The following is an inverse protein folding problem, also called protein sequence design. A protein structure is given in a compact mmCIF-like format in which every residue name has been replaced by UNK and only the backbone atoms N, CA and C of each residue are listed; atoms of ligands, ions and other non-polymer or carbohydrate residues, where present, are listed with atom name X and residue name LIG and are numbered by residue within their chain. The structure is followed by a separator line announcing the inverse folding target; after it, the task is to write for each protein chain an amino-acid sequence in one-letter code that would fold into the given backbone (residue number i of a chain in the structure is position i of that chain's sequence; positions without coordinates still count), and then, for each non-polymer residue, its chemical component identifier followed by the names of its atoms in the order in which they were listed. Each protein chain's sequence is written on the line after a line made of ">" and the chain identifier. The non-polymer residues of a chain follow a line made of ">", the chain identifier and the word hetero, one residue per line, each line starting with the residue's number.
data_IF_539554034436
#
_entry.id   IF_539554034436
#
_cell.length_a   1.000
_cell.length_b   1.000
_cell.length_c   1.000
_cell.angle_alpha   90.00
_cell.angle_beta   90.00
_cell.angle_gamma   90.00
#
_symmetry.space_group_name_H-M   'P 1'
#
loop_
_entity.id
_entity.type
_entity.pdbx_description
1 polymer ?
#
# COMPACT_ATOMS: atom_id res chain seq x y z
N UNK A 1 -40.95 -15.19 19.43
CA UNK A 1 -39.73 -14.24 19.97
C UNK A 1 -39.81 -12.72 19.86
N UNK A 2 -39.58 -12.44 20.94
CA UNK A 2 -40.16 -10.67 20.76
C UNK A 2 -39.07 -9.77 20.10
N UNK A 3 -38.93 -8.88 19.64
CA UNK A 3 -37.59 -7.86 19.29
C UNK A 3 -37.01 -7.53 20.53
N UNK A 4 -37.56 -7.33 21.73
CA UNK A 4 -37.14 -7.04 22.77
C UNK A 4 -36.01 -8.55 23.17
N UNK A 5 -36.21 -9.99 23.34
CA UNK A 5 -35.98 -10.86 23.23
C UNK A 5 -34.61 -10.90 22.43
N UNK A 6 -35.23 -10.80 21.10
CA UNK A 6 -33.54 -11.28 19.83
C UNK A 6 -32.99 -9.56 20.47
N UNK A 7 -33.38 -8.61 20.96
CA UNK A 7 -31.99 -7.67 20.96
C UNK A 7 -31.45 -8.44 22.44
N UNK A 8 -31.82 -8.16 23.60
CA UNK A 8 -31.32 -8.84 24.38
C UNK A 8 -30.35 -9.70 24.41
N UNK A 9 -31.21 -11.16 23.38
CA UNK A 9 -29.90 -12.08 22.62
C UNK A 9 -28.82 -11.53 22.10
N UNK A 10 -28.93 -10.67 21.09
CA UNK A 10 -28.03 -9.94 20.75
C UNK A 10 -26.81 -9.45 21.29
N UNK A 11 -27.26 -8.84 22.18
CA UNK A 11 -26.70 -8.04 23.20
C UNK A 11 -25.27 -9.46 24.46
N UNK A 12 -26.25 -10.10 24.64
CA UNK A 12 -25.43 -11.08 25.35
C UNK A 12 -24.71 -11.94 24.70
N UNK A 13 -25.18 -12.36 23.22
CA UNK A 13 -23.90 -13.22 22.22
C UNK A 13 -22.92 -12.40 21.42
N UNK A 14 -23.12 -11.33 21.74
CA UNK A 14 -22.00 -10.34 21.60
C UNK A 14 -21.22 -10.04 22.81
N UNK A 15 -21.80 -9.98 23.63
CA UNK A 15 -20.87 -10.14 24.82
C UNK A 15 -20.14 -11.61 24.93
N UNK A 16 -20.73 -12.86 24.65
CA UNK A 16 -20.02 -13.81 25.01
C UNK A 16 -19.22 -14.20 23.80
N UNK A 17 -19.13 -13.54 22.67
CA UNK A 17 -18.61 -13.50 21.46
C UNK A 17 -17.38 -12.47 21.79
N UNK A 18 -17.08 -11.46 22.63
CA UNK A 18 -16.35 -10.31 23.28
C UNK A 18 -15.64 -11.54 24.16
N UNK A 19 -16.13 -12.05 25.21
CA UNK A 19 -15.43 -13.09 26.07
C UNK A 19 -14.82 -14.12 25.79
N UNK A 20 -15.02 -14.59 24.81
CA UNK A 20 -14.69 -15.70 23.47
C UNK A 20 -13.59 -15.29 23.13
N UNK A 21 -13.24 -14.11 22.35
CA UNK A 21 -12.42 -13.13 21.80
C UNK A 21 -11.13 -13.27 22.78
N UNK A 22 -11.76 -12.31 23.37
CA UNK A 22 -10.87 -12.04 24.88
C UNK A 22 -9.82 -13.58 25.26
N UNK A 23 -10.62 -14.72 25.39
CA UNK A 23 -10.33 -15.85 25.73
C UNK A 23 -9.23 -16.47 24.91
N UNK A 24 -9.68 -16.47 23.51
CA UNK A 24 -8.72 -16.51 22.72
C UNK A 24 -7.50 -15.92 22.27
N UNK A 25 -7.63 -14.45 22.40
CA UNK A 25 -6.23 -13.81 22.54
C UNK A 25 -5.74 -14.29 23.70
N UNK A 26 -6.24 -14.24 24.78
CA UNK A 26 -5.43 -14.91 26.12
C UNK A 26 -4.63 -16.09 25.42
N UNK A 27 -4.99 -17.03 24.93
CA UNK A 27 -4.38 -18.71 24.63
C UNK A 27 -3.70 -18.64 23.45
N UNK A 28 -3.91 -17.46 22.28
CA UNK A 28 -2.65 -17.13 21.38
C UNK A 28 -1.47 -16.22 21.87
N UNK A 29 -0.58 -16.93 22.37
CA UNK A 29 1.05 -16.63 22.40
C UNK A 29 0.89 -15.57 21.34
N UNK A 30 1.26 -14.56 21.54
CA UNK A 30 1.87 -13.70 20.26
C UNK A 30 3.03 -14.00 19.87
N UNK A 31 4.05 -14.12 20.70
CA UNK A 31 5.34 -14.59 20.35
C UNK A 31 5.13 -16.41 19.40
N UNK A 32 4.81 -17.16 20.46
CA UNK A 32 4.55 -18.49 19.64
C UNK A 32 3.80 -18.24 18.20
N UNK A 33 2.87 -17.29 18.21
CA UNK A 33 2.10 -16.96 16.55
C UNK A 33 3.14 -16.63 16.06
N UNK A 34 4.21 -15.30 16.28
CA UNK A 34 5.29 -14.91 14.90
C UNK A 34 6.32 -15.67 14.89
N UNK A 35 6.59 -16.33 15.58
CA UNK A 35 7.94 -17.39 15.68
C UNK A 35 7.52 -18.54 14.58
N UNK A 36 5.79 -19.65 14.94
CA UNK A 36 5.27 -20.51 13.78
C UNK A 36 5.53 -19.79 12.40
N UNK A 37 4.74 -18.51 12.48
CA UNK A 37 4.42 -18.02 11.12
C UNK A 37 5.86 -17.44 10.67
N UNK A 38 7.11 -17.17 10.87
CA UNK A 38 8.05 -16.92 10.63
C UNK A 38 9.02 -18.14 10.17
N UNK A 39 8.94 -18.98 10.70
CA UNK A 39 9.04 -20.60 10.87
C UNK A 39 8.62 -21.10 9.30
N UNK A 40 7.11 -20.92 9.13
CA UNK A 40 6.79 -21.92 8.34
C UNK A 40 6.17 -21.50 7.30
N UNK A 41 6.12 -20.29 7.03
CA UNK A 41 6.24 -19.49 6.09
C UNK A 41 4.99 -19.47 5.41
N UNK A 42 3.84 -19.22 6.38
CA UNK A 42 2.38 -20.27 5.90
C UNK A 42 1.57 -18.62 5.48
N UNK A 43 2.32 -17.68 4.91
CA UNK A 43 2.47 -16.71 4.27
C UNK A 43 2.57 -16.41 2.80
N UNK A 44 3.03 -17.29 2.47
CA UNK A 44 4.23 -17.29 1.54
C UNK A 44 3.25 -18.39 0.30
N UNK A 45 3.48 -17.69 -0.85
CA UNK A 45 2.74 -18.64 -2.03
C UNK A 45 3.07 -18.49 -3.33
N UNK A 46 3.75 -19.63 -4.12
CA UNK A 46 4.19 -19.16 -4.95
C UNK A 46 3.83 -18.96 -6.94
N UNK A 47 4.39 -18.17 -7.01
CA UNK A 47 3.76 -17.55 -8.42
C UNK A 47 3.48 -18.43 -9.78
N UNK A 48 4.04 -19.66 -9.70
CA UNK A 48 3.85 -20.76 -10.52
C UNK A 48 2.86 -21.52 -10.20
N UNK A 49 1.93 -21.69 -9.27
CA UNK A 49 0.69 -21.92 -8.82
C UNK A 49 -0.28 -21.43 -9.30
N UNK A 50 -1.07 -22.51 -9.38
CA UNK A 50 -2.65 -22.13 -9.95
C UNK A 50 -3.42 -20.51 -9.72
N UNK A 51 -3.63 -19.33 -10.32
CA UNK A 51 -3.69 -18.27 -9.90
C UNK A 51 -5.09 -18.19 -8.90
N UNK A 52 -6.11 -18.99 -9.02
CA UNK A 52 -7.38 -18.89 -8.17
C UNK A 52 -6.84 -19.23 -6.66
N UNK A 53 -5.95 -20.50 -6.73
CA UNK A 53 -5.41 -20.57 -5.29
C UNK A 53 -3.95 -19.68 -4.69
N UNK A 54 -3.24 -19.32 -5.81
CA UNK A 54 -2.64 -17.94 -4.68
C UNK A 54 -3.61 -16.49 -4.25
N UNK A 55 -4.27 -16.70 -5.41
CA UNK A 55 -5.64 -15.34 -5.05
C UNK A 55 -6.33 -15.46 -3.78
N UNK A 56 -6.77 -17.12 -3.76
CA UNK A 56 -7.70 -17.67 -2.43
C UNK A 56 -6.50 -17.47 -0.92
N UNK A 57 -5.15 -17.96 -1.35
CA UNK A 57 -3.97 -17.89 -0.03
C UNK A 57 -3.50 -16.88 0.24
N UNK A 58 -2.91 -16.34 -0.84
CA UNK A 58 -3.19 -14.44 -0.45
C UNK A 58 -4.18 -13.89 0.13
N UNK A 59 -5.08 -13.82 -0.28
CA UNK A 59 -6.77 -13.29 0.74
C UNK A 59 -6.01 -13.95 1.75
N UNK A 60 -6.43 -14.91 1.78
CA UNK A 60 -6.72 -15.46 3.64
C UNK A 60 -5.54 -15.15 4.20
N UNK A 61 -4.54 -15.01 4.02
CA UNK A 61 -3.38 -14.67 4.49
C UNK A 61 -3.73 -13.02 4.89
N UNK A 62 -3.81 -12.08 3.99
CA UNK A 62 -4.17 -10.69 4.68
C UNK A 62 -5.16 -10.33 5.13
N UNK A 63 -6.30 -11.61 5.14
CA UNK A 63 -7.46 -11.00 6.35
C UNK A 63 -6.95 -11.87 7.51
N UNK A 64 -6.44 -12.79 7.69
CA UNK A 64 -5.64 -13.18 9.37
C UNK A 64 -4.47 -12.05 9.71
N UNK A 65 -3.42 -12.11 9.04
CA UNK A 65 -2.13 -11.29 9.09
C UNK A 65 -2.25 -10.17 8.50
N UNK A 66 -2.71 -9.80 7.57
CA UNK A 66 -2.69 -8.08 7.50
C UNK A 66 -1.73 -8.06 6.25
N UNK A 67 -1.00 -9.36 5.48
CA UNK A 67 0.49 -9.34 4.81
C UNK A 67 0.00 -10.64 3.67
N UNK A 68 0.85 -10.96 3.16
CA UNK A 68 0.97 -12.11 2.51
C UNK A 68 2.62 -12.17 1.53
N UNK A 69 2.97 -12.73 1.03
CA UNK A 69 4.25 -12.77 0.19
C UNK A 69 4.06 -13.95 -0.94
N UNK A 70 4.28 -13.81 -2.40
CA UNK A 70 4.46 -14.34 -3.56
C UNK A 70 5.53 -14.62 -4.19
N UNK A 71 6.19 -15.49 -4.29
CA UNK A 71 7.58 -16.13 -3.90
C UNK A 71 7.70 -15.95 -5.95
N UNK A 72 8.85 -15.51 -5.94
CA UNK A 72 9.37 -15.70 -7.41
C UNK A 72 8.20 -15.52 -8.80
N UNK A 73 7.95 -14.04 -8.30
CA UNK A 73 6.81 -12.99 -9.36
C UNK A 73 8.00 -12.68 -10.56
N UNK A 74 9.26 -12.14 -10.46
CA UNK A 74 10.11 -12.12 -10.90
C UNK A 74 11.01 -13.11 -11.44
N UNK A 75 10.98 -14.05 -12.40
CA UNK A 75 11.88 -15.47 -12.82
C UNK A 75 13.16 -14.91 -12.34
N UNK A 76 14.02 -15.88 -11.43
CA UNK A 76 15.74 -15.95 -11.08
C UNK A 76 16.24 -15.00 -12.10
N UNK A 77 16.81 -15.63 -13.00
CA UNK A 77 17.44 -15.01 -14.22
C UNK A 77 16.99 -13.84 -14.60
N UNK A 78 16.31 -13.12 -14.19
CA UNK A 78 15.99 -11.32 -14.41
C UNK A 78 16.31 -10.96 -13.07
N UNK A 79 16.50 -11.57 -11.82
CA UNK A 79 16.66 -10.85 -10.68
C UNK A 79 17.57 -9.52 -10.28
N UNK A 80 18.84 -9.99 -10.73
CA UNK A 80 20.15 -9.66 -10.97
C UNK A 80 20.13 -8.95 -11.86
N UNK A 81 19.34 -8.72 -12.84
CA UNK A 81 19.38 -7.07 -13.80
C UNK A 81 18.71 -6.42 -13.12
N UNK A 82 17.39 -7.04 -12.82
CA UNK A 82 16.46 -5.91 -12.20
C UNK A 82 17.21 -4.93 -11.09
N UNK A 83 17.87 -5.55 -10.00
CA UNK A 83 18.73 -5.00 -8.92
C UNK A 83 19.50 -4.27 -9.22
N UNK A 84 20.03 -4.45 -9.98
CA UNK A 84 21.42 -3.82 -10.80
C UNK A 84 20.67 -2.24 -11.20
N UNK A 85 19.41 -2.25 -12.05
CA UNK A 85 18.37 -1.49 -12.37
C UNK A 85 18.40 -0.23 -11.24
N UNK A 86 17.40 -1.01 -10.23
CA UNK A 86 16.94 -0.79 -9.03
C UNK A 86 18.34 -0.08 -8.32
N UNK A 87 19.04 -0.22 -8.43
CA UNK A 87 20.48 0.19 -7.72
C UNK A 87 21.00 1.74 -8.07
N UNK A 88 20.75 1.53 -10.01
CA UNK A 88 20.96 2.77 -10.48
C UNK A 88 19.97 3.63 -10.59
N UNK A 89 18.79 3.52 -10.54
CA UNK A 89 17.68 4.26 -10.52
C UNK A 89 17.92 5.17 -8.85
N UNK A 90 18.46 4.61 -8.00
CA UNK A 90 18.18 5.15 -6.74
C UNK A 90 19.44 5.73 -6.64
N UNK A 91 20.12 6.15 -7.29
CA UNK A 91 21.57 6.96 -7.01
C UNK A 91 21.10 8.07 -8.04
N UNK A 92 20.16 7.96 -9.54
CA UNK A 92 19.40 8.66 -10.21
C UNK A 92 18.48 10.07 -9.37
N UNK A 93 18.01 9.06 -8.85
CA UNK A 93 16.88 10.25 -7.97
C UNK A 93 17.45 10.68 -7.28
N UNK A 94 18.19 9.95 -6.03
CA UNK A 94 19.21 10.89 -4.90
C UNK A 94 19.70 12.05 -5.69
N UNK A 95 20.51 11.97 -6.48
CA UNK A 95 21.26 13.32 -7.33
C UNK A 95 20.58 14.10 -7.72
N UNK A 96 19.24 13.84 -8.24
CA UNK A 96 17.97 14.45 -8.96
C UNK A 96 17.56 15.92 -7.75
N UNK A 97 17.45 14.46 -6.58
CA UNK A 97 15.95 15.32 -4.86
C UNK A 97 17.50 16.62 -4.84
N UNK A 98 18.75 15.70 -4.70
CA UNK A 98 19.82 16.84 -4.10
C UNK A 98 20.27 17.94 -4.83
N UNK A 99 19.99 18.16 -6.28
CA UNK A 99 20.25 19.16 -7.05
C UNK A 99 18.99 20.15 -6.84
N UNK A 100 17.89 19.67 -6.81
CA UNK A 100 16.49 20.29 -6.44
C UNK A 100 16.77 20.86 -5.36
N UNK A 101 16.89 20.24 -4.19
CA UNK A 101 17.01 20.54 -2.61
C UNK A 101 18.33 22.01 -3.10
N UNK A 102 19.50 21.93 -3.65
CA UNK A 102 20.42 22.57 -3.93
C UNK A 102 19.71 24.06 -4.35
N UNK A 103 18.78 23.84 -5.33
CA UNK A 103 18.34 25.08 -6.41
C UNK A 103 17.19 25.55 -5.94
N UNK A 104 16.46 25.31 -4.85
CA UNK A 104 15.33 25.94 -4.16
C UNK A 104 16.28 27.14 -2.96
N UNK A 105 17.06 26.26 -2.44
CA UNK A 105 17.99 26.99 -1.20
C UNK A 105 18.27 28.48 -2.10
N UNK A 106 18.72 28.10 -2.75
CA UNK A 106 19.42 29.33 -4.06
C UNK A 106 18.46 30.39 -4.92
N UNK A 107 17.06 29.77 -4.48
CA UNK A 107 16.27 30.63 -5.11
C UNK A 107 15.40 30.42 -6.09
N UNK A 108 15.66 29.42 -6.72
CA UNK A 108 15.04 29.20 -7.86
C UNK A 108 14.20 28.65 -7.57
N UNK A 109 12.72 29.31 -8.65
CA UNK A 109 11.68 28.95 -8.83
C UNK A 109 10.97 27.73 -9.49
N UNK A 110 10.11 27.31 -9.21
CA UNK A 110 9.28 25.72 -9.27
C UNK A 110 9.53 26.09 -11.21
N UNK A 111 8.97 27.46 -12.01
CA UNK A 111 8.87 27.18 -13.51
C UNK A 111 10.04 27.31 -13.81
N UNK A 112 11.59 27.74 -13.31
CA UNK A 112 12.50 27.88 -13.78
C UNK A 112 13.11 26.66 -13.61
N UNK A 113 12.78 25.58 -12.58
CA UNK A 113 13.27 24.59 -12.79
C UNK A 113 12.57 23.64 -13.48
N UNK A 114 11.43 23.58 -13.92
CA UNK A 114 10.85 23.05 -14.84
C UNK A 114 11.50 23.22 -16.19
N UNK A 115 12.03 24.08 -16.33
CA UNK A 115 12.57 24.72 -18.21
C UNK A 115 14.06 24.56 -18.08
N UNK A 116 14.62 23.83 -16.77
CA UNK A 116 16.32 24.01 -16.81
C UNK A 116 16.47 22.95 -17.98
N UNK A 117 17.46 23.29 -18.61
CA UNK A 117 18.06 22.22 -19.47
C UNK A 117 19.71 22.41 -19.72
N UNK A 118 20.14 21.22 -20.11
CA UNK A 118 21.55 20.80 -20.35
C UNK A 118 21.74 19.59 -19.39
N UNK A 119 22.67 19.05 -19.23
CA UNK A 119 23.42 17.94 -19.18
C UNK A 119 23.18 18.26 -17.24
N UNK A 120 22.98 19.30 -16.37
CA UNK A 120 22.65 19.08 -15.15
C UNK A 120 21.24 19.23 -14.54
N UNK A 121 21.02 19.67 -15.72
CA UNK A 121 18.92 20.20 -15.30
C UNK A 121 19.03 19.06 -14.55
N UNK A 122 17.64 19.79 -13.25
CA UNK A 122 17.02 19.10 -12.53
C UNK A 122 15.86 18.22 -13.60
N UNK A 123 15.51 16.76 -13.13
CA UNK A 123 14.05 16.31 -13.67
C UNK A 123 13.23 16.50 -12.94
N UNK A 124 12.10 17.49 -14.00
CA UNK A 124 10.94 17.70 -13.26
C UNK A 124 9.24 17.40 -14.27
N UNK A 125 8.62 17.20 -13.43
CA UNK A 125 7.67 16.61 -14.79
C UNK A 125 6.18 17.31 -13.76
N UNK A 126 5.05 17.98 -14.65
CA UNK A 126 4.14 18.86 -14.43
C UNK A 126 3.46 18.07 -13.68
N UNK A 127 2.66 18.19 -12.95
CA UNK A 127 1.46 18.16 -12.47
C UNK A 127 0.16 18.25 -12.72
N UNK A 128 -0.85 17.16 -12.55
CA UNK A 128 -1.79 17.09 -13.05
C UNK A 128 -3.13 18.61 -13.09
N UNK A 129 -2.69 18.66 -11.77
CA UNK A 129 -3.86 19.99 -11.03
C UNK A 129 -2.81 20.95 -11.44
N UNK A 130 -3.73 21.62 -11.55
CA UNK A 130 -3.56 23.40 -12.47
C UNK A 130 -2.82 23.93 -11.47
N UNK A 131 -1.90 24.84 -11.17
CA UNK A 131 -1.48 25.87 -10.52
C UNK A 131 -0.59 24.92 -9.11
N UNK A 132 -0.49 23.57 -8.98
CA UNK A 132 0.26 23.08 -8.25
C UNK A 132 1.93 23.33 -8.81
N UNK A 133 3.18 22.97 -7.66
CA UNK A 133 4.08 22.91 -8.15
C UNK A 133 4.75 21.72 -8.98
N UNK A 134 4.67 21.09 -10.05
CA UNK A 134 6.35 20.20 -10.48
C UNK A 134 6.53 19.28 -9.28
N UNK A 135 6.81 17.82 -9.62
CA UNK A 135 7.27 17.05 -8.72
C UNK A 135 8.54 15.93 -10.00
N UNK A 136 9.32 15.87 -9.23
CA UNK A 136 10.03 14.46 -9.70
C UNK A 136 9.48 13.40 -10.42
N UNK A 137 9.79 13.24 -11.41
CA UNK A 137 9.13 11.84 -12.13
C UNK A 137 9.16 11.12 -11.17
N UNK A 138 8.29 9.87 -11.44
CA UNK A 138 7.95 8.64 -11.12
C UNK A 138 9.22 7.92 -11.26
N UNK A 139 9.84 7.05 -10.22
CA UNK A 139 11.14 6.56 -10.20
C UNK A 139 10.94 5.18 -11.36
N UNK A 140 9.49 4.53 -11.41
CA UNK A 140 9.52 4.01 -13.10
C UNK A 140 10.09 4.05 -14.64
N UNK A 141 9.94 5.20 -14.44
CA UNK A 141 10.85 6.22 -15.69
C UNK A 141 11.99 5.58 -16.24
N UNK A 142 12.44 5.05 -15.18
CA UNK A 142 14.42 4.88 -15.34
C UNK A 142 13.93 3.28 -15.06
N UNK A 143 12.93 2.53 -14.54
CA UNK A 143 12.94 0.89 -14.84
C UNK A 143 12.56 0.00 -15.12
N UNK A 144 12.30 0.18 -16.40
CA UNK A 144 12.33 -0.57 -17.81
C UNK A 144 12.02 -2.22 -17.18
N UNK A 145 13.25 -3.01 -17.05
CA UNK A 145 12.80 -4.50 -16.45
C UNK A 145 12.13 -4.56 -15.62
N UNK A 146 12.01 -3.79 -14.47
CA UNK A 146 11.05 -4.14 -13.43
C UNK A 146 9.82 -3.70 -13.44
N UNK A 147 9.77 -2.51 -14.87
CA UNK A 147 7.91 -2.62 -14.93
C UNK A 147 7.25 -3.61 -15.94
N UNK A 148 8.48 -4.34 -16.79
CA UNK A 148 7.53 -5.75 -17.18
C UNK A 148 6.57 -6.33 -16.07
N UNK A 149 7.25 -6.40 -14.56
CA UNK A 149 6.51 -7.39 -13.70
C UNK A 149 5.42 -6.92 -13.08
N UNK A 150 5.18 -5.07 -13.06
CA UNK A 150 3.61 -4.60 -12.17
C UNK A 150 2.75 -4.95 -12.97
N UNK A 151 2.33 -5.70 -13.62
CA UNK A 151 1.24 -5.95 -14.21
C UNK A 151 1.25 -7.79 -14.07
N UNK A 152 1.97 -8.29 -13.46
CA UNK A 152 2.01 -9.33 -13.41
C UNK A 152 0.47 -10.31 -12.91
N UNK A 153 -0.20 -11.45 -14.03
CA UNK A 153 -1.57 -11.66 -13.42
C UNK A 153 -1.77 -12.31 -11.90
N UNK A 154 -1.04 -12.66 -11.39
CA UNK A 154 -1.35 -13.62 -9.65
C UNK A 154 -1.17 -11.83 -9.16
N UNK A 155 -0.84 -10.67 -8.76
CA UNK A 155 0.04 -10.08 -8.39
C UNK A 155 -1.60 -8.91 -8.73
N UNK A 156 -2.15 -8.83 -9.82
CA UNK A 156 -3.04 -7.98 -10.05
C UNK A 156 -4.40 -8.42 -9.76
N UNK A 157 -4.33 -9.98 -9.72
CA UNK A 157 -5.54 -10.48 -9.20
C UNK A 157 -6.28 -10.63 -7.70
N UNK A 158 -4.64 -10.86 -6.78
CA UNK A 158 -4.21 -10.63 -5.42
C UNK A 158 -4.95 -9.25 -5.18
N UNK A 159 -4.72 -7.97 -5.79
CA UNK A 159 -4.94 -6.88 -5.63
C UNK A 159 -6.03 -6.18 -5.58
N UNK A 160 -6.79 -6.50 -6.81
CA UNK A 160 -7.76 -6.62 -7.21
C UNK A 160 -9.15 -7.40 -6.31
N UNK A 161 -8.61 -7.76 -5.55
CA UNK A 161 -9.69 -9.09 -4.69
C UNK A 161 -9.46 -8.58 -3.63
N UNK A 162 -8.72 -7.76 -2.89
CA UNK A 162 -8.52 -7.15 -1.71
C UNK A 162 -8.44 -5.53 -1.59
N UNK A 163 -8.20 -5.26 -2.63
CA UNK A 163 -9.26 -3.51 -2.79
C UNK A 163 -10.44 -3.65 -3.59
N UNK A 164 -10.47 -3.37 -4.73
CA UNK A 164 -11.62 -3.29 -5.82
C UNK A 164 -10.49 -3.30 -7.25
N UNK A 165 -11.28 -4.02 -8.82
CA UNK A 165 -10.87 -4.07 -9.89
C UNK A 165 -10.41 -2.82 -10.78
N UNK A 166 -10.24 -1.74 -10.07
CA UNK A 166 -9.66 -0.71 -10.84
C UNK A 166 -8.76 -0.43 -9.33
N UNK A 167 -7.38 -0.49 -9.56
CA UNK A 167 -6.33 -0.22 -8.86
C UNK A 167 -5.32 0.55 -9.85
N UNK A 168 -4.54 1.42 -8.66
CA UNK A 168 -3.83 2.90 -9.53
C UNK A 168 -1.91 2.37 -8.43
N UNK A 169 -1.09 2.55 -8.92
CA UNK A 169 -0.13 2.60 -8.23
C UNK A 169 0.44 4.75 -7.77
N UNK A 170 -0.41 4.79 -6.39
CA UNK A 170 0.09 5.92 -5.84
C UNK A 170 1.21 6.23 -5.21
N UNK A 171 2.16 5.64 -5.39
CA UNK A 171 3.58 5.86 -4.65
C UNK A 171 4.13 4.48 -5.20
N UNK A 172 5.74 4.68 -5.81
CA UNK A 172 6.91 3.93 -6.10
C UNK A 172 8.29 4.52 -5.72
N UNK A 173 9.11 4.13 -5.42
CA UNK A 173 10.30 4.16 -5.33
C UNK A 173 11.53 2.96 -4.63
N UNK A 174 12.43 3.64 -5.44
CA UNK A 174 13.85 2.36 -4.63
C UNK A 174 14.01 2.48 -3.38
N UNK A 175 14.23 1.37 -2.62
CA UNK A 175 14.72 1.52 -1.34
C UNK A 175 15.73 0.55 -0.80
N UNK A 176 16.57 1.13 -0.68
CA UNK A 176 18.01 0.00 -0.09
C UNK A 176 17.95 0.04 1.38
N UNK A 177 18.29 -1.19 1.77
CA UNK A 177 18.95 -0.72 3.31
C UNK A 177 20.39 -1.61 2.98
N UNK A 178 21.21 -0.83 3.53
CA UNK A 178 22.94 -0.98 3.04
C UNK A 178 23.38 -2.15 4.35
N UNK A 179 24.49 -2.45 3.79
CA UNK A 179 25.17 -3.73 5.36
C UNK A 179 25.62 -2.33 6.21
N UNK A 180 25.23 -3.08 7.39
CA UNK A 180 26.01 -1.99 8.83
C UNK A 180 27.51 -1.43 7.93
N UNK A 181 27.46 -0.27 9.16
CA UNK A 181 28.73 0.33 8.82
C UNK A 181 28.75 0.72 7.38
N UNK A 182 27.89 0.59 6.55
CA UNK A 182 27.94 1.59 5.36
C UNK A 182 27.22 2.79 5.51
N UNK A 183 27.46 3.81 6.20
CA UNK A 183 26.92 4.93 6.60
C UNK A 183 26.90 5.78 4.93
N UNK A 184 26.17 6.20 4.51
CA UNK A 184 25.63 7.13 3.23
C UNK A 184 24.45 7.30 2.99
N UNK A 185 24.03 8.91 3.96
CA UNK A 185 22.72 9.38 3.65
C UNK A 185 22.19 10.07 5.00
N UNK A 186 21.14 10.64 5.05
CA UNK A 186 20.38 11.23 6.23
C UNK A 186 19.82 9.93 6.58
N UNK A 187 20.70 8.89 7.71
CA UNK A 187 20.47 7.44 8.27
C UNK A 187 19.28 7.87 9.94
N UNK A 188 18.86 7.05 9.88
CA UNK A 188 18.33 7.12 11.63
C UNK A 188 19.63 7.12 12.28
N UNK A 189 19.89 8.13 13.40
CA UNK A 189 20.60 8.05 14.37
C UNK A 189 21.09 6.22 15.09
N UNK A 190 19.75 5.96 14.41
CA UNK A 190 20.08 4.13 15.58
C UNK A 190 19.89 2.74 14.29
N UNK A 191 20.69 3.76 13.25
CA UNK A 191 20.77 2.06 12.16
C UNK A 191 22.48 1.40 13.05
N UNK A 192 21.93 0.36 12.46
CA UNK A 192 23.14 -0.99 13.00
C UNK A 192 22.07 -1.81 14.36
N UNK A 193 21.42 -0.46 15.05
CA UNK A 193 20.87 -1.12 16.15
C UNK A 193 19.80 -2.23 16.00
N UNK A 194 19.76 -3.61 16.88
CA UNK A 194 19.29 -4.98 16.20
C UNK A 194 17.77 -4.54 17.13
N UNK A 195 18.00 -3.92 18.06
CA UNK A 195 16.79 -3.64 19.19
C UNK A 195 15.82 -2.70 19.16
N UNK A 196 15.77 -1.76 18.16
CA UNK A 196 15.38 -0.48 17.56
C UNK A 196 14.16 -0.90 16.96
N UNK A 197 13.15 -0.34 17.19
CA UNK A 197 12.04 -0.47 16.35
C UNK A 197 11.84 0.55 15.50
N UNK A 198 10.90 1.32 13.88
CA UNK A 198 10.63 2.01 14.00
C UNK A 198 9.27 2.12 13.98
N UNK A 199 8.29 1.24 14.32
CA UNK A 199 6.95 0.99 14.13
C UNK A 199 5.88 2.28 13.34
N UNK A 200 5.37 2.36 12.72
CA UNK A 200 4.41 2.73 11.83
C UNK A 200 3.32 1.89 10.91
N UNK A 201 2.26 2.08 10.58
CA UNK A 201 1.46 1.97 9.36
C UNK A 201 1.72 2.95 8.74
N UNK A 202 1.32 2.61 7.16
CA UNK A 202 1.37 3.52 5.56
C UNK A 202 0.39 4.25 5.42
N UNK A 203 0.14 5.60 5.03
CA UNK A 203 -0.93 6.13 4.38
C UNK A 203 -1.93 5.41 3.83
N UNK A 204 -3.20 5.34 4.15
CA UNK A 204 -3.61 6.93 4.75
C UNK A 204 -4.09 6.58 6.57
N UNK A 205 -3.45 6.32 6.82
CA UNK A 205 -3.57 5.47 8.45
C UNK A 205 -2.69 5.70 9.55
N UNK A 206 -0.71 6.49 8.44
CA UNK A 206 -0.25 7.18 9.28
C UNK A 206 -0.57 8.08 9.84
N UNK A 207 -0.81 8.28 11.13
CA UNK A 207 -1.28 9.59 12.04
C UNK A 207 0.11 11.07 11.86
N UNK A 208 0.75 10.58 11.66
CA UNK A 208 2.15 11.70 11.24
C UNK A 208 2.54 12.06 9.95
N UNK A 209 1.42 11.55 8.81
CA UNK A 209 0.85 12.31 8.11
C UNK A 209 2.10 13.30 7.08
N UNK A 210 2.93 12.56 6.39
CA UNK A 210 4.35 13.43 5.75
C UNK A 210 4.46 14.83 6.19
N UNK A 211 4.89 15.53 7.33
CA UNK A 211 5.25 16.38 7.55
C UNK A 211 4.76 17.82 8.33
N UNK A 212 3.30 16.65 9.22
CA UNK A 212 3.11 17.44 10.86
C UNK A 212 1.98 18.03 10.30
N UNK A 213 2.04 19.58 11.07
CA UNK A 213 1.44 20.56 10.83
C UNK A 213 1.21 21.25 9.31
N UNK A 214 2.43 21.13 8.73
CA UNK A 214 2.55 21.56 7.49
C UNK A 214 1.68 21.58 6.48
N UNK A 215 0.86 22.48 6.21
CA UNK A 215 -0.72 22.01 5.25
C UNK A 215 0.18 21.89 3.63
N UNK A 216 1.70 22.12 3.48
CA UNK A 216 1.72 22.08 2.41
C UNK A 216 2.61 20.77 2.26
N UNK A 217 3.07 20.57 3.11
CA UNK A 217 3.55 19.06 3.01
C UNK A 217 2.60 17.65 3.45
N UNK A 218 1.98 17.96 4.37
CA UNK A 218 1.19 17.04 4.94
C UNK A 218 0.13 16.44 3.92
N UNK A 219 -0.02 14.76 3.58
CA UNK A 219 -0.64 14.27 2.43
C UNK A 219 -2.13 13.84 3.62
N UNK A 220 -2.65 14.48 4.49
CA UNK A 220 -3.77 14.06 5.36
C UNK A 220 -3.51 12.11 6.03
N UNK A 221 -4.24 11.97 7.12
CA UNK A 221 -5.11 10.69 7.62
C UNK A 221 -6.52 10.50 7.73
N UNK A 222 -6.78 9.26 7.71
CA UNK A 222 -8.31 9.22 8.11
C UNK A 222 -8.26 9.47 10.00
N UNK A 223 -9.22 9.77 10.65
CA UNK A 223 -9.37 9.44 11.74
C UNK A 223 -9.33 7.97 12.56
N UNK A 224 -8.83 7.77 13.52
CA UNK A 224 -8.86 6.66 14.21
C UNK A 224 -10.56 6.90 14.41
N UNK A 225 -11.34 5.53 15.06
CA UNK A 225 -10.45 4.29 14.90
C UNK A 225 -10.56 3.70 13.35
N UNK A 226 -9.99 3.30 13.11
CA UNK A 226 -9.65 2.85 11.59
C UNK A 226 -10.78 2.06 11.35
N UNK A 227 -11.47 1.80 10.03
CA UNK A 227 -12.42 1.47 9.65
C UNK A 227 -12.15 -0.39 9.38
N UNK A 228 -12.97 -1.11 9.56
CA UNK A 228 -12.04 -2.60 9.05
C UNK A 228 -11.79 -3.14 7.49
N UNK A 229 -11.52 -2.15 6.96
CA UNK A 229 -11.10 -1.88 5.33
C UNK A 229 -10.10 -1.70 4.43
N UNK A 230 -9.46 -2.70 4.00
CA UNK A 230 -7.71 -2.55 3.73
C UNK A 230 -8.35 -1.05 2.25
N UNK A 231 -7.97 -0.01 2.82
CA UNK A 231 -7.55 1.32 1.64
C UNK A 231 -6.44 1.42 0.64
N UNK A 232 -5.63 0.68 0.86
CA UNK A 232 -4.20 0.64 0.44
C UNK A 232 -3.67 -0.79 0.65
N UNK A 233 -2.63 -1.32 -0.42
CA UNK A 233 -1.47 -2.57 -0.31
C UNK A 233 -0.53 -1.84 -0.67
N UNK A 234 0.41 -2.13 0.32
CA UNK A 234 2.17 -1.72 0.69
C UNK A 234 2.35 -2.94 -0.05
N UNK A 235 3.58 -3.04 -1.19
CA UNK A 235 3.93 -4.07 -1.86
C UNK A 235 5.50 -3.80 -1.68
N UNK A 236 6.06 -4.33 -1.42
CA UNK A 236 8.08 -4.49 -1.80
C UNK A 236 8.44 -5.54 -2.75
N UNK A 237 9.05 -4.81 -3.17
CA UNK A 237 9.55 -6.49 -4.36
C UNK A 237 10.81 -6.67 -3.98
N UNK A 238 11.45 -7.56 -3.50
CA UNK A 238 12.90 -7.78 -3.05
C UNK A 238 13.52 -8.35 -4.45
N UNK A 239 14.69 -7.86 -4.52
CA UNK A 239 15.60 -7.96 -5.45
C UNK A 239 16.67 -8.52 -4.98
N UNK A 240 16.78 -8.89 -3.50
CA UNK A 240 17.81 -9.87 -2.61
C UNK A 240 17.02 -10.88 -2.33
N UNK A 241 17.84 -11.71 -1.56
CA UNK A 241 17.21 -12.68 -0.73
C UNK A 241 16.68 -11.84 0.54
N UNK A 242 15.50 -12.54 1.36
CA UNK A 242 15.74 -11.26 2.36
C UNK A 242 15.44 -12.23 3.56
N UNK A 243 15.36 -12.07 5.15
CA UNK A 243 15.50 -12.92 5.92
C UNK A 243 15.81 -12.01 7.37
N UNK A 244 16.29 -12.92 8.42
CA UNK A 244 16.28 -12.00 9.93
C UNK A 244 17.67 -11.21 9.61
N UNK A 245 19.19 -12.24 8.84
CA UNK A 245 20.60 -11.43 8.93
C UNK A 245 20.48 -10.66 8.02
N UNK A 246 19.72 -9.99 6.69
CA UNK A 246 19.27 -9.84 5.88
C UNK A 246 18.74 -8.15 6.02
N UNK A 247 18.32 -8.12 7.19
CA UNK A 247 17.25 -7.11 7.55
C UNK A 247 15.53 -6.98 6.68
N UNK A 248 14.95 -8.71 6.63
CA UNK A 248 13.49 -8.55 6.31
C UNK A 248 12.84 -7.17 7.03
N UNK A 249 11.68 -7.45 6.42
CA UNK A 249 10.61 -6.12 7.44
C UNK A 249 10.29 -6.98 8.15
N UNK A 250 10.25 -5.89 9.19
CA UNK A 250 8.82 -6.15 10.59
C UNK A 250 7.76 -5.96 10.10
N UNK A 251 6.93 -6.76 10.96
CA UNK A 251 5.77 -6.76 10.81
C UNK A 251 5.38 -7.36 12.17
N UNK A 252 3.91 -6.89 12.83
CA UNK A 252 3.16 -7.43 13.76
C UNK A 252 1.85 -8.53 13.04
N UNK A 253 1.97 -9.73 13.14
CA UNK A 253 0.92 -10.23 12.20
C UNK A 253 -0.67 -9.91 13.18
N UNK A 254 -1.44 -9.56 11.84
CA UNK A 254 -2.81 -8.88 12.57
C UNK A 254 -2.80 -7.69 12.94
N UNK A 255 -2.32 -6.95 12.78
CA UNK A 255 -1.90 -5.68 13.49
C UNK A 255 -3.03 -4.85 12.88
N UNK A 256 -3.29 -4.85 11.44
CA UNK A 256 -4.07 -4.10 10.66
C UNK A 256 -5.94 -4.62 11.51
N UNK A 257 -6.36 -5.02 12.39
CA UNK A 257 -7.65 -5.65 13.18
C UNK A 257 -7.35 -4.64 14.47
N UNK A 258 -6.24 -4.27 14.99
CA UNK A 258 -6.07 -3.10 16.43
C UNK A 258 -6.58 -2.18 16.12
N UNK A 259 -7.57 -1.60 16.88
CA UNK A 259 -8.37 0.00 16.55
C UNK A 259 -6.64 1.24 17.17
N UNK A 260 -5.35 0.66 17.92
CA UNK A 260 -4.60 1.42 18.38
C UNK A 260 -3.41 1.92 17.10
N UNK A 261 -2.93 2.56 17.12
CA UNK A 261 -2.01 2.95 16.10
C UNK A 261 -0.48 3.04 16.98
N UNK A 262 0.55 2.36 16.08
CA UNK A 262 1.87 3.00 16.86
C UNK A 262 2.55 4.30 17.26
N UNK A 263 1.84 5.35 16.32
CA UNK A 263 1.87 6.57 16.34
C UNK A 263 0.69 7.09 17.09
N UNK A 264 -0.14 6.55 17.25
CA UNK A 264 -1.52 7.26 17.55
C UNK A 264 -1.52 7.78 18.83
N UNK A 265 -1.66 9.36 19.47
CA UNK A 265 -0.83 10.08 20.43
C UNK A 265 -1.69 9.61 21.80
N UNK A 266 -2.83 8.89 21.81
CA UNK A 266 -3.28 8.27 23.29
C UNK A 266 -2.97 6.47 23.28
N UNK A 267 -2.63 6.09 22.48
CA UNK A 267 -3.02 4.48 22.10
C UNK A 267 -1.21 3.82 22.98
N UNK A 268 -0.57 4.92 23.80
CA UNK A 268 0.37 4.10 24.47
C UNK A 268 1.37 3.39 24.33
N UNK A 269 1.59 2.98 23.20
CA UNK A 269 2.53 2.28 22.44
C UNK A 269 4.43 3.24 22.05
N UNK A 270 5.34 2.50 22.47
CA UNK A 270 6.43 3.34 22.00
C UNK A 270 7.32 2.75 21.25
N UNK A 271 7.49 3.55 19.80
CA UNK A 271 7.51 3.09 18.26
C UNK A 271 8.55 2.29 18.17
N UNK A 272 9.52 2.35 19.29
CA UNK A 272 11.21 1.95 18.91
C UNK A 272 11.41 0.78 19.92
N UNK A 273 10.18 0.33 20.72
CA UNK A 273 10.25 -1.37 21.18
C UNK A 273 10.08 -2.16 20.69
N UNK A 274 10.19 -3.92 20.12
CA UNK A 274 9.72 -5.09 20.10
C UNK A 274 7.91 -4.60 20.27
N UNK A 275 7.70 -5.09 19.16
CA UNK A 275 5.87 -5.82 20.17
C UNK A 275 6.07 -7.20 20.10
N UNK A 276 5.75 -8.04 21.27
CA UNK A 276 5.01 -10.00 21.07
C UNK A 276 4.59 -10.27 19.99
N UNK A 277 5.57 -10.64 19.68
CA UNK A 277 5.18 -11.82 18.48
C UNK A 277 5.39 -10.87 17.02
N UNK A 278 6.38 -9.69 16.85
CA UNK A 278 7.12 -9.04 15.89
C UNK A 278 7.82 -9.70 14.94
N UNK A 279 8.01 -10.22 13.90
CA UNK A 279 8.42 -11.13 12.88
C UNK A 279 9.65 -10.24 12.00
N UNK A 280 10.64 -10.85 11.38
CA UNK A 280 10.94 -10.38 10.01
C UNK A 280 10.07 -11.38 8.92
N UNK A 281 9.97 -10.85 7.97
CA UNK A 281 9.41 -11.59 6.62
C UNK A 281 10.62 -12.09 5.48
N UNK A 282 10.39 -13.07 5.86
CA UNK A 282 11.74 -14.08 4.83
C UNK A 282 10.90 -14.11 3.23
N UNK A 283 11.48 -13.92 2.44
CA UNK A 283 11.43 -14.22 0.73
C UNK A 283 12.57 -14.14 0.18
N UNK A 284 12.71 -15.02 -1.11
CA UNK A 284 13.87 -15.22 -2.16
C UNK A 284 13.58 -14.51 -3.05
N UNK A 285 14.94 -13.89 -3.29
CA UNK A 285 14.37 -12.63 -4.79
C UNK A 285 13.79 -12.95 -5.55
N UNK A 286 12.92 -11.14 -6.42
CA UNK A 286 12.32 -11.82 -7.30
C UNK A 286 10.63 -12.06 -6.54
N UNK A 287 10.87 -12.49 -5.52
CA UNK A 287 9.38 -12.34 -4.43
C UNK A 287 8.86 -10.44 -4.08
N UNK A 288 7.47 -10.56 -4.30
CA UNK A 288 6.91 -9.45 -3.90
C UNK A 288 6.37 -9.59 -2.27
N UNK A 289 6.43 -8.97 -1.55
CA UNK A 289 5.48 -9.04 -0.17
C UNK A 289 4.61 -8.05 -0.34
N UNK A 290 3.28 -8.48 -0.05
CA UNK A 290 2.33 -7.42 0.12
C UNK A 290 1.37 -7.14 1.49
N UNK A 291 1.14 -6.11 1.38
CA UNK A 291 0.60 -5.69 2.98
C UNK A 291 -0.68 -4.90 2.94
N UNK A 292 -1.31 -4.90 4.27
CA UNK A 292 -2.45 -3.86 4.51
C UNK A 292 -2.05 -2.83 4.98
N UNK A 293 -2.18 -1.52 4.53
CA UNK A 293 -1.72 0.25 4.94
C UNK A 293 -1.49 0.26 6.29
N UNK A 294 -2.91 -0.79 6.82
CA UNK A 294 -2.81 -0.53 8.40
C UNK A 294 -1.89 -1.20 9.32
N UNK A 295 -0.96 -2.39 8.63
CA UNK A 295 -0.43 -3.07 9.35
C UNK A 295 0.63 -2.59 10.04
N UNK A 296 1.17 -2.66 11.50
CA UNK A 296 2.00 -2.58 12.13
C UNK A 296 3.71 -3.10 11.91
N UNK A 297 4.07 -1.64 11.10
CA UNK A 297 5.40 -2.36 10.51
C UNK A 297 6.70 -1.61 10.94
N UNK A 298 8.02 -1.90 10.13
CA UNK A 298 8.99 -1.08 10.35
C UNK A 298 10.21 -1.40 8.95
N UNK A 299 11.03 -0.68 8.77
CA UNK A 299 12.55 -1.18 7.90
C UNK A 299 13.02 -1.98 8.95
N UNK A 300 13.84 -2.89 9.06
CA UNK A 300 15.02 -3.21 9.82
C UNK A 300 16.22 -2.25 10.08
N UNK A 301 16.60 -2.18 11.19
CA UNK A 301 17.57 -1.03 11.29
C UNK A 301 19.34 -1.28 10.83
N UNK A 302 19.46 -3.08 11.30
CA UNK A 302 20.48 -3.47 11.27
C UNK A 302 20.26 -5.05 9.81
N UNK A 303 21.75 -4.84 9.74
CA UNK A 303 21.85 -5.46 8.28
C UNK A 303 23.56 -6.65 8.56
N UNK A 304 23.44 -7.24 9.21
CA UNK A 304 24.74 -8.10 8.79
C UNK A 304 25.55 -8.92 7.83
N UNK A 305 24.08 -9.22 7.18
CA UNK A 305 24.24 -10.43 5.89
C UNK A 305 25.50 -10.04 5.29
N UNK A 306 26.67 -9.05 5.12
CA UNK A 306 27.73 -9.02 4.29
C UNK A 306 27.14 -7.81 3.15
N UNK A 307 25.64 -8.04 2.73
CA UNK A 307 25.41 -7.67 1.45
C UNK A 307 23.97 -5.99 1.60
N UNK A 308 24.24 -5.74 0.68
CA UNK A 308 22.96 -4.52 0.44
C UNK A 308 21.75 -5.40 0.47
N UNK A 309 20.35 -5.11 1.21
CA UNK A 309 19.37 -5.47 0.85
C UNK A 309 18.97 -4.61 0.13
N UNK A 310 18.21 -4.83 -1.48
CA UNK A 310 17.39 -3.89 -2.10
C UNK A 310 16.14 -4.05 -2.53
N UNK A 311 15.21 -3.61 -2.76
CA UNK A 311 13.92 -3.50 -3.06
C UNK A 311 13.19 -2.45 -3.45
N UNK A 312 11.96 -2.45 -4.41
CA UNK A 312 11.05 -1.42 -4.74
C UNK A 312 10.06 -1.28 -4.23
N UNK A 313 9.71 -0.15 -3.39
CA UNK A 313 8.18 0.07 -2.77
C UNK A 313 6.93 0.37 -3.59
N UNK A 314 6.34 0.04 -3.76
CA UNK A 314 4.94 0.51 -4.68
C UNK A 314 3.64 0.41 -3.40
N UNK A 315 2.93 1.69 -3.44
CA UNK A 315 1.88 1.46 -3.19
C UNK A 315 0.18 1.76 -3.63
N UNK A 316 -0.39 0.77 -3.52
CA UNK A 316 -1.29 0.19 -4.49
C UNK A 316 -3.05 1.01 -3.43
N UNK A 317 -4.00 1.50 -4.44
CA UNK A 317 -4.99 1.98 -4.24
C UNK A 317 -5.89 1.90 -4.83
N UNK A 318 -7.67 1.90 -4.71
CA UNK A 318 -8.83 1.57 -5.74
C UNK A 318 -8.45 3.37 -5.93
N UNK A 319 -9.44 2.90 -7.46
CA UNK A 319 -9.40 4.43 -7.54
C UNK A 319 -10.73 5.67 -7.18
N UNK A 320 -11.71 5.04 -6.07
CA UNK A 320 -12.07 6.20 -5.37
C UNK A 320 -11.35 6.74 -4.20
N UNK A 321 -10.34 5.87 -3.96
CA UNK A 321 -9.34 6.54 -2.91
C UNK A 321 -8.58 8.47 -3.81
N UNK A 322 -8.91 9.16 -3.21
CA UNK A 322 -8.13 10.40 -3.35
C UNK A 322 -6.72 10.28 -3.30
N UNK A 323 -5.82 10.09 -4.07
CA UNK A 323 -4.58 10.39 -3.77
C UNK A 323 -3.58 11.47 -4.58
N UNK A 324 -4.36 12.07 -5.54
CA UNK A 324 -3.85 13.26 -6.61
C UNK A 324 -3.56 14.07 -5.58
N UNK A 325 -2.89 15.18 -5.45
CA UNK A 325 -2.74 16.57 -5.25
C UNK A 325 -2.48 16.27 -3.69
N UNK A 326 -2.15 15.48 -3.49
CA UNK A 326 -1.65 15.87 -1.44
C UNK A 326 -0.34 16.18 -1.49
N UNK A 327 0.04 17.02 -0.72
CA UNK A 327 0.95 17.68 -0.39
C UNK A 327 2.08 17.98 -1.58
N UNK A 328 1.36 19.17 -2.23
CA UNK A 328 1.67 19.75 -3.43
C UNK A 328 2.66 20.61 -3.11
N UNK A 329 3.37 20.98 -2.12
CA UNK A 329 4.04 22.33 -2.02
C UNK A 329 3.37 23.73 -1.89
N UNK A 330 4.17 24.74 -1.35
CA UNK A 330 4.45 25.90 -2.00
C UNK A 330 5.15 26.00 -3.25
N UNK A 331 6.34 25.26 -3.07
CA UNK A 331 7.20 24.69 -3.92
C UNK A 331 7.46 23.12 -4.55
N UNK A 332 8.65 22.62 -5.13
CA UNK A 332 8.85 21.57 -5.44
C UNK A 332 9.02 20.34 -4.42
N UNK A 333 7.58 19.92 -4.15
CA UNK A 333 7.90 18.95 -3.32
C UNK A 333 8.44 17.52 -3.61
N UNK A 334 9.29 17.36 -3.06
CA UNK A 334 9.81 15.28 -3.71
C UNK A 334 9.50 14.36 -2.89
N UNK A 335 8.33 14.69 -2.49
CA UNK A 335 7.72 13.06 -1.74
C UNK A 335 7.55 12.12 -2.75
N UNK A 336 7.62 11.21 -2.62
CA UNK A 336 7.28 10.19 -3.29
C UNK A 336 5.76 9.59 -4.21
N UNK A 337 4.77 10.40 -3.35
CA UNK A 337 3.51 10.44 -3.61
C UNK A 337 2.95 11.04 -4.73
N UNK A 338 2.41 10.23 -6.48
CA UNK A 338 1.63 10.49 -7.19
C UNK A 338 2.71 11.52 -8.24
N UNK A 339 4.02 11.11 -8.18
CA UNK A 339 5.10 11.66 -8.92
C UNK A 339 4.52 11.02 -10.43
N UNK A 340 4.44 12.47 -11.16
CA UNK A 340 3.72 12.39 -12.53
C UNK A 340 4.94 11.88 -13.47
N UNK A 341 4.36 11.40 -15.03
CA UNK A 341 5.07 10.78 -15.62
C UNK A 341 4.73 11.70 -16.68
N UNK A 342 5.57 11.84 -17.97
CA UNK A 342 5.40 12.40 -19.75
C UNK A 342 4.74 11.35 -20.38
N UNK A 343 3.56 12.28 -21.55
CA UNK A 343 2.99 11.10 -22.29
C UNK A 343 3.29 10.21 -22.69
N UNK A 344 5.01 10.62 -23.20
CA UNK A 344 6.04 9.62 -23.88
C UNK A 344 6.29 8.34 -23.08
N UNK A 345 6.80 8.66 -22.15
CA UNK A 345 7.09 8.37 -20.22
C UNK A 345 5.83 6.97 -20.11
N UNK A 346 4.65 7.30 -20.16
CA UNK A 346 3.40 6.71 -20.24
C UNK A 346 3.34 5.30 -21.51
N UNK A 347 3.37 6.09 -22.65
CA UNK A 347 3.31 5.27 -23.34
C UNK A 347 4.71 4.20 -23.90
N UNK A 348 5.69 4.40 -23.09
CA UNK A 348 6.77 3.40 -22.92
C UNK A 348 6.06 2.36 -22.16
N UNK A 349 5.71 2.55 -20.95
CA UNK A 349 5.23 1.42 -20.11
C UNK A 349 5.03 0.70 -21.14
N UNK A 350 4.93 -0.91 -20.04
CA UNK A 350 4.05 -2.15 -20.77
C UNK A 350 2.84 -2.18 -20.60
N UNK A 351 2.05 -2.40 -22.17
CA UNK A 351 0.18 -2.48 -21.98
C UNK A 351 -0.13 -2.26 -21.00
N UNK A 352 -0.03 -3.47 -20.26
CA UNK A 352 -0.77 -4.33 -19.04
C UNK A 352 -0.34 -3.69 -17.35
N UNK A 353 0.75 -2.56 -17.70
CA UNK A 353 1.05 -1.88 -16.39
C UNK A 353 0.46 -0.38 -16.59
N UNK A 354 0.19 0.11 -18.37
CA UNK A 354 -0.36 1.46 -18.46
C UNK A 354 -1.45 1.85 -17.58
N UNK A 355 -2.82 1.08 -17.23
CA UNK A 355 -3.90 1.32 -16.39
C UNK A 355 -3.34 1.81 -14.76
N UNK A 356 -2.13 1.22 -14.71
CA UNK A 356 -1.51 1.38 -13.21
C UNK A 356 -1.28 3.16 -13.11
N UNK A 357 -0.35 3.46 -14.12
CA UNK A 357 -0.21 4.80 -13.76
C UNK A 357 -0.79 6.09 -14.61
N UNK A 358 -2.03 5.82 -15.57
CA UNK A 358 -2.94 6.57 -15.87
C UNK A 358 -3.01 8.35 -15.30
N UNK A 359 -3.54 7.71 -14.09
CA UNK A 359 -3.79 8.63 -13.15
C UNK A 359 -2.73 9.70 -12.90
N UNK A 360 -1.61 9.35 -13.00
CA UNK A 360 -0.30 10.58 -13.03
C UNK A 360 0.14 10.46 -14.43
N UNK A 361 -0.21 10.60 -15.46
CA UNK A 361 0.26 11.04 -16.57
C UNK A 361 -0.83 12.03 -16.96
N UNK A 362 -0.57 13.51 -16.47
CA UNK A 362 -1.28 14.70 -16.93
C UNK A 362 -2.56 14.75 -17.75
N UNK A 363 -1.75 14.46 -19.07
CA UNK A 363 -1.97 14.30 -20.25
C UNK A 363 -2.79 13.03 -21.00
N UNK A 364 -3.03 11.61 -19.97
CA UNK A 364 -4.07 10.91 -20.05
C UNK A 364 -4.84 10.95 -19.42
N UNK A 365 -6.36 10.99 -20.58
CA UNK A 365 -8.12 11.31 -19.38
C UNK A 365 -8.06 9.80 -18.27
N UNK A 366 -7.97 9.75 -17.77
CA UNK A 366 -8.09 8.94 -16.67
C UNK A 366 -9.38 8.53 -16.41
N UNK A 367 -10.03 7.46 -16.77
CA UNK A 367 -11.58 7.05 -16.80
C UNK A 367 -11.59 5.53 -15.95
N UNK A 368 -12.26 5.35 -15.08
CA UNK A 368 -12.56 3.69 -14.83
C UNK A 368 -12.82 3.07 -15.88
N UNK A 369 -12.23 1.64 -15.35
CA UNK A 369 -11.78 0.52 -16.39
C UNK A 369 -12.74 -0.33 -16.17
N UNK A 370 -12.92 -1.34 -17.57
CA UNK A 370 -13.95 -1.64 -18.10
C UNK A 370 -14.51 -2.72 -17.03
N UNK A 371 -14.16 -3.20 -15.88
CA UNK A 371 -14.71 -3.93 -14.88
C UNK A 371 -15.86 -3.62 -13.92
N UNK A 372 -14.95 -2.15 -13.87
CA UNK A 372 -16.06 -1.37 -13.25
C UNK A 372 -17.43 -0.60 -13.61
N UNK A 373 -16.86 -0.29 -15.18
CA UNK A 373 -18.35 0.05 -15.88
C UNK A 373 -18.95 -1.27 -16.38
N UNK A 374 -18.63 -2.34 -16.95
CA UNK A 374 -19.37 -3.64 -16.42
C UNK A 374 -20.40 -3.81 -15.56
N UNK A 375 -19.60 -3.98 -14.19
CA UNK A 375 -20.69 -3.78 -13.06
C UNK A 375 -21.55 -2.93 -12.75
N UNK A 376 -21.34 -1.69 -13.42
CA UNK A 376 -22.47 -0.23 -13.55
C UNK A 376 -23.44 -0.62 -14.43
N UNK A 377 -23.02 -1.23 -15.51
CA UNK A 377 -23.88 -1.38 -16.45
C UNK A 377 -25.09 -2.53 -16.09
N UNK A 378 -24.65 -3.37 -15.66
CA UNK A 378 -25.52 -4.49 -15.11
C UNK A 378 -26.44 -3.94 -13.99
N UNK A 379 -25.81 -3.17 -13.45
CA UNK A 379 -26.77 -2.64 -12.22
C UNK A 379 -27.32 -1.90 -12.71
N UNK A 380 -27.64 -1.04 -14.15
CA UNK A 380 -28.59 -0.21 -14.79
C UNK A 380 -29.18 -1.09 -15.59
N UNK A 381 -28.96 -1.95 -16.04
CA UNK A 381 -29.82 -3.13 -16.71
C UNK A 381 -30.86 -3.73 -15.58
N UNK A 382 -30.48 -4.20 -14.80
CA UNK A 382 -31.22 -4.48 -12.98
C UNK A 382 -32.17 -3.55 -12.87
N UNK A 383 -32.16 -2.14 -12.74
CA UNK A 383 -32.72 -0.96 -12.53
C UNK A 383 -33.55 -0.59 -13.57
N UNK A 384 -33.58 -0.60 -14.79
CA UNK A 384 -34.66 -0.67 -16.16
C UNK A 384 -35.45 -2.00 -15.69
N UNK A 385 -35.01 -3.14 -15.58
CA UNK A 385 -36.04 -4.46 -15.70
C UNK A 385 -36.83 -3.77 -14.46
N UNK A 386 -36.15 -3.51 -12.93
CA UNK A 386 -37.16 -2.97 -12.08
C UNK A 386 -38.87 -2.38 -12.64
N UNK A 387 -37.93 -1.39 -12.89
CA UNK A 387 -39.30 -0.34 -13.36
C UNK A 387 -40.21 -0.78 -14.66
N UNK A 388 -40.12 -1.86 -15.50
CA UNK A 388 -40.25 -2.39 -16.32
C UNK A 388 -41.61 -3.36 -15.77
N UNK A 389 -41.19 -3.77 -14.75
CA UNK A 389 -41.98 -4.45 -13.54
C UNK A 389 -43.39 -4.14 -12.99
N UNK A 390 -42.38 -2.22 -12.92
CA UNK A 390 -43.66 -1.69 -12.24
C UNK A 390 -44.95 -1.35 -13.01
N UNK A 391 -44.48 -0.84 -14.56
CA UNK A 391 -45.40 -0.67 -15.65
C UNK A 391 -46.37 -1.69 -15.79
N UNK A 392 -45.67 -2.82 -16.21
CA UNK A 392 -46.39 -4.08 -16.24
C UNK A 392 -47.60 -4.41 -15.24
N UNK A 393 -47.02 -4.56 -14.03
CA UNK A 393 -47.69 -5.16 -13.00
C UNK A 393 -47.79 -4.54 -11.60
N UNK A 394 -48.28 -3.20 -11.60
CA UNK A 394 -48.00 -2.35 -10.00
C UNK A 394 -48.67 -3.07 -9.07
N UNK A 395 -49.71 -3.75 -9.14
CA UNK A 395 -50.35 -4.04 -8.08
C UNK A 395 -49.72 -5.27 -7.54
N UNK A 396 -48.72 -6.37 -8.12
CA UNK A 396 -48.03 -6.95 -7.97
C UNK A 396 -46.52 -6.57 -6.85
N UNK A 397 -45.73 -5.35 -7.40
CA UNK A 397 -44.75 -4.67 -7.13
C UNK A 397 -45.63 -4.45 -4.82
N UNK A 398 -46.26 -3.77 -4.77
CA UNK A 398 -46.61 -3.67 -3.43
C UNK A 398 -46.00 -4.37 -2.65
N UNK A 399 -45.69 -5.90 -2.42
CA UNK A 399 -44.68 -6.55 -1.30
C UNK A 399 -44.37 -7.26 -1.84
N UNK A 400 -43.50 -7.08 -3.11
CA UNK A 400 -42.15 -7.38 -3.96
C UNK A 400 -40.56 -7.55 -2.60
N UNK A 401 -40.88 -6.28 -2.06
CA UNK A 401 -39.67 -5.78 -1.58
C UNK A 401 -39.82 -6.78 -0.24
N UNK A 402 -41.29 -7.34 0.86
CA UNK A 402 -41.27 -7.52 2.05
C UNK A 402 -40.67 -8.09 2.48
N UNK A 403 -39.38 -9.30 1.93
CA UNK A 403 -38.54 -10.08 2.40
C UNK A 403 -37.28 -9.17 2.71
N UNK A 404 -37.35 -8.05 2.40
CA UNK A 404 -35.81 -7.06 2.72
C UNK A 404 -36.46 -6.45 4.52
N UNK A 405 -35.57 -7.13 5.36
CA UNK A 405 -35.22 -6.51 6.45
C UNK A 405 -34.57 -5.58 6.79
N UNK A 406 -34.01 -4.15 6.59
CA UNK A 406 -33.64 -3.11 7.28
C UNK A 406 -33.30 -3.02 8.12
N UNK A 407 -32.46 -3.96 9.03
CA UNK A 407 -32.40 -3.40 10.17
C UNK A 407 -31.98 -2.37 10.70
N UNK A 408 -32.79 -1.64 11.73
CA UNK A 408 -33.43 -0.22 11.97
C UNK A 408 -32.73 -0.55 13.80
N UNK A 409 -31.15 -0.35 13.86
CA UNK A 409 -30.60 -0.68 14.97
C UNK A 409 -30.12 0.33 15.30
N UNK A 410 -30.77 1.32 16.11
CA UNK A 410 -29.76 2.65 17.04
C UNK A 410 -29.03 2.07 17.62
N UNK A 411 -28.11 1.66 17.59
CA UNK A 411 -27.05 1.83 18.59
C UNK A 411 -26.59 3.06 19.32
N UNK A 412 -27.23 2.81 20.40
CA UNK A 412 -26.64 4.38 21.27
C UNK A 412 -25.16 3.66 21.56
N UNK A 413 -24.36 4.59 21.02
CA UNK A 413 -23.03 5.06 21.23
C UNK A 413 -22.74 4.94 22.56
#
# INVERSE_FOLDING_TARGET
>A
MHVSELKTREARLSHELQETRDQLAKVIDPEAYGTELARSRAYAFSASSPIDEVVAGCADSVDRNGFCVIDNVIPPEEVDSIREEAVEVGKRVSRNIDRIRQRLEKGSSPEDLLNETGPDAVELRQVRKRGCPPKPPNDIVWMPKYAQHLAHPAVTAVARHVLDDHVRIAQLHSRHLPVDGKHGGPVSKHRGDPETREWHTDWPHDLSAYGGNDQYANAGCIRQPFPDLTMCIVMIWYLTDVDENSGGTWIVPGSHKDERNPRGPNDDMVVSAPIPGDMQVSAPAGSVYMQDSRCWHASAMHNPSGRDRVAVVNRWCPWWLSVDDFAPGDGVNTNTVCRPISHEEYKALPPDARPLFRHVCPDERDTLQEPVLDRAQAAQERNNFGWQQFEQNRASLKDANAHVRVASMHFSR
#
